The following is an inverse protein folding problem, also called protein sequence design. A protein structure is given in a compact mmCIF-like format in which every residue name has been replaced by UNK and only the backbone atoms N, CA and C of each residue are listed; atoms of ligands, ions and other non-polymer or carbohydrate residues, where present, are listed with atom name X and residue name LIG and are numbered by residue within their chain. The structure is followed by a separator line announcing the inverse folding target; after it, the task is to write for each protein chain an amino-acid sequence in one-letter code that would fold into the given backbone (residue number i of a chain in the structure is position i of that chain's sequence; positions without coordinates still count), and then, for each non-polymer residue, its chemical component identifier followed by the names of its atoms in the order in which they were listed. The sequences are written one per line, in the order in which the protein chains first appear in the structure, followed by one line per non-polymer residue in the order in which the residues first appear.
data_IF_697947334253
#
_entry.id   IF_697947334253
#
_cell.length_a   1.000
_cell.length_b   1.000
_cell.length_c   1.000
_cell.angle_alpha   90.00
_cell.angle_beta   90.00
_cell.angle_gamma   90.00
#
_symmetry.space_group_name_H-M   'P 1'
#
loop_
_entity.id
_entity.type
_entity.pdbx_description
1 polymer ?
#
# COMPACT_ATOMS: atom_id res chain seq x y z
N UNK A 1 -3.80 9.37 -19.68
CA UNK A 1 -3.43 8.99 -20.07
C UNK A 1 -3.01 8.47 -21.80
N UNK A 2 -2.95 9.28 -22.56
CA UNK A 2 -2.89 8.89 -24.04
C UNK A 2 -2.22 7.28 -24.40
N UNK A 3 -3.27 6.24 -24.94
CA UNK A 3 -2.45 5.31 -25.47
C UNK A 3 -2.63 3.97 -24.37
N UNK A 4 -2.94 4.23 -22.90
CA UNK A 4 -3.28 2.97 -21.95
C UNK A 4 -4.82 2.59 -22.56
N UNK A 5 -5.40 1.83 -23.06
CA UNK A 5 -6.61 1.59 -22.81
C UNK A 5 -6.73 -0.20 -21.85
N UNK A 6 -8.18 -0.31 -21.50
CA UNK A 6 -9.16 -1.38 -20.86
C UNK A 6 -7.47 -2.45 -20.29
N UNK A 7 -7.63 -3.33 -21.05
CA UNK A 7 -6.47 -4.44 -21.61
C UNK A 7 -5.49 -3.87 -20.74
N UNK A 8 -4.73 -2.84 -21.02
CA UNK A 8 -3.22 -2.50 -20.57
C UNK A 8 -3.12 -2.26 -19.37
N UNK A 9 -4.02 -1.48 -18.59
CA UNK A 9 -4.60 -1.38 -17.24
C UNK A 9 -4.74 -2.29 -16.55
N UNK A 10 -5.38 -3.02 -16.77
CA UNK A 10 -5.72 -4.47 -16.21
C UNK A 10 -4.78 -5.16 -15.56
N UNK A 11 -3.70 -5.47 -17.04
CA UNK A 11 -2.60 -6.21 -17.14
C UNK A 11 -1.72 -5.49 -15.98
N UNK A 12 -1.53 -3.77 -16.35
CA UNK A 12 -0.68 -3.43 -15.01
C UNK A 12 -0.92 -3.53 -13.84
N UNK A 13 -2.38 -3.68 -13.71
CA UNK A 13 -2.72 -4.38 -12.24
C UNK A 13 -2.84 -5.92 -11.88
N UNK A 14 -2.80 -6.50 -13.13
CA UNK A 14 -2.50 -7.84 -12.52
C UNK A 14 -0.87 -8.15 -12.67
N UNK A 15 -0.13 -7.38 -12.43
CA UNK A 15 1.66 -7.63 -12.71
C UNK A 15 2.12 -6.31 -11.71
N UNK A 16 1.47 -5.63 -10.91
CA UNK A 16 1.78 -4.99 -9.76
C UNK A 16 0.32 -4.49 -8.98
N UNK A 17 0.27 -4.58 -7.15
CA UNK A 17 -0.96 -3.91 -6.76
C UNK A 17 -1.22 -2.60 -7.24
N UNK A 18 -1.91 -2.07 -7.13
CA UNK A 18 -2.37 -0.73 -7.39
C UNK A 18 -1.37 0.61 -6.42
N UNK A 19 -1.38 -0.15 -5.06
CA UNK A 19 0.13 1.12 -4.37
C UNK A 19 1.46 0.55 -4.77
N UNK A 20 1.81 -0.49 -4.92
CA UNK A 20 2.99 -0.48 -5.71
C UNK A 20 3.17 -0.04 -6.66
N UNK A 21 2.22 0.37 -8.14
CA UNK A 21 2.40 0.90 -9.04
C UNK A 21 2.60 2.44 -9.09
N UNK A 22 1.43 2.88 -8.00
CA UNK A 22 1.55 4.36 -7.93
C UNK A 22 2.63 4.67 -7.38
N UNK A 23 3.04 3.83 -6.55
CA UNK A 23 4.80 4.46 -5.40
C UNK A 23 5.88 4.41 -7.16
N UNK A 24 6.16 3.27 -7.85
CA UNK A 24 6.66 2.99 -9.25
C UNK A 24 6.69 4.25 -9.65
N UNK A 25 5.24 4.98 -9.79
CA UNK A 25 5.41 6.15 -10.61
C UNK A 25 5.72 7.04 -10.11
N UNK A 26 5.34 7.68 -8.69
CA UNK A 26 6.01 8.63 -7.85
C UNK A 26 7.68 8.68 -7.62
N UNK A 27 8.47 7.97 -7.57
CA UNK A 27 9.58 7.28 -7.39
C UNK A 27 10.01 6.91 -9.08
N UNK A 28 9.39 7.51 -10.18
CA UNK A 28 10.19 7.03 -11.36
C UNK A 28 10.70 6.11 -11.50
N UNK A 29 10.20 4.98 -11.27
CA UNK A 29 10.71 3.64 -11.13
C UNK A 29 10.63 3.08 -12.54
N UNK A 30 11.36 3.60 -13.50
CA UNK A 30 11.06 3.46 -15.15
C UNK A 30 11.16 1.59 -15.19
N UNK A 31 12.25 0.86 -15.12
CA UNK A 31 12.26 -0.40 -15.56
C UNK A 31 11.16 -1.33 -14.65
N UNK A 32 10.64 -1.05 -13.56
CA UNK A 32 9.63 -1.76 -12.97
C UNK A 32 8.22 -1.18 -13.19
N UNK A 33 8.11 -0.25 -14.30
CA UNK A 33 7.25 0.03 -15.26
C UNK A 33 6.92 -0.25 -16.70
N UNK A 34 8.20 -1.12 -17.01
CA UNK A 34 8.67 -1.74 -18.34
C UNK A 34 8.56 -3.41 -18.20
N UNK A 35 8.67 -4.17 -16.64
CA UNK A 35 8.74 -5.11 -16.59
C UNK A 35 6.88 -6.10 -16.76
N UNK A 36 6.00 -4.52 -17.06
CA UNK A 36 5.04 -5.03 -16.88
C UNK A 36 4.26 -5.65 -18.53
N UNK A 37 3.55 -6.53 -18.81
CA UNK A 37 3.46 -7.08 -20.03
C UNK A 37 2.88 -6.08 -21.01
N UNK A 38 3.06 -5.74 -21.80
CA UNK A 38 3.08 -4.63 -22.91
C UNK A 38 2.69 -3.30 -22.20
N UNK A 39 3.76 -2.56 -21.72
CA UNK A 39 4.15 -1.60 -21.40
C UNK A 39 5.66 -1.48 -21.78
N UNK A 40 5.67 -0.93 -23.02
CA UNK A 40 7.16 -0.72 -23.51
C UNK A 40 7.73 0.81 -22.74
N UNK A 41 8.57 1.00 -23.26
CA UNK A 41 9.55 2.15 -22.58
C UNK A 41 8.43 3.22 -22.87
N UNK A 42 8.67 3.84 -24.34
CA UNK A 42 7.72 5.15 -24.25
C UNK A 42 6.46 5.24 -23.77
N UNK A 43 5.68 4.13 -23.21
CA UNK A 43 4.45 3.99 -22.72
C UNK A 43 4.46 4.36 -21.30
N UNK A 44 5.83 3.83 -20.50
CA UNK A 44 6.31 4.15 -19.35
C UNK A 44 6.44 5.40 -18.80
N UNK A 45 7.45 6.03 -19.53
CA UNK A 45 7.87 7.05 -20.03
C UNK A 45 6.79 8.04 -19.99
N UNK A 46 5.58 7.85 -20.67
CA UNK A 46 4.07 8.99 -20.81
C UNK A 46 3.74 8.83 -19.70
N UNK A 47 3.64 7.37 -18.65
CA UNK A 47 3.37 7.13 -17.39
C UNK A 47 3.57 7.89 -16.38
N UNK A 48 4.95 8.01 -16.58
CA UNK A 48 5.57 8.49 -15.35
C UNK A 48 5.15 10.42 -15.82
N UNK A 49 5.32 10.78 -17.05
CA UNK A 49 4.77 12.47 -16.59
C UNK A 49 3.21 12.49 -16.51
N UNK A 50 2.26 12.12 -17.02
CA UNK A 50 0.88 12.01 -16.83
C UNK A 50 0.45 12.01 -16.08
N UNK A 51 0.87 10.81 -14.87
CA UNK A 51 0.35 10.58 -13.70
C UNK A 51 1.28 10.71 -12.51
N UNK A 52 2.44 11.32 -12.48
CA UNK A 52 3.51 11.01 -11.23
C UNK A 52 2.70 12.18 -10.35
N UNK A 53 2.15 13.71 -10.85
CA UNK A 53 1.56 14.44 -10.22
C UNK A 53 0.22 13.91 -9.11
N UNK A 54 -0.57 13.40 -10.20
CA UNK A 54 -1.72 12.98 -9.73
C UNK A 54 -1.61 11.91 -8.27
N UNK A 55 -1.11 11.06 -8.61
CA UNK A 55 -0.90 10.20 -8.28
C UNK A 55 0.57 10.50 -6.14
N UNK A 56 0.68 11.14 -6.51
CA UNK A 56 1.52 11.96 -5.62
C UNK A 56 0.73 12.43 -4.47
N UNK A 57 -0.64 13.40 -5.18
CA UNK A 57 -1.27 13.94 -4.72
C UNK A 57 -2.31 12.78 -3.53
N UNK A 58 -2.66 11.56 -4.39
CA UNK A 58 -3.74 11.06 -4.24
C UNK A 58 -2.99 10.15 -3.27
N UNK A 59 -1.40 9.52 -2.92
CA UNK A 59 -0.73 9.01 -2.22
C UNK A 59 -0.82 9.73 -0.83
N UNK A 60 -0.42 11.15 -1.12
CA UNK A 60 -0.76 12.02 0.17
C UNK A 60 -1.80 12.27 0.93
N UNK A 61 -2.51 11.87 0.44
CA UNK A 61 -4.03 12.07 0.97
C UNK A 61 -4.82 10.51 0.91
N UNK A 62 -4.02 9.81 0.53
CA UNK A 62 -4.37 8.07 0.95
C UNK A 62 -3.77 7.28 2.01
N UNK A 63 -4.50 6.79 3.38
CA UNK A 63 -3.40 6.67 4.47
C UNK A 63 -2.57 5.57 4.23
N UNK A 64 -1.46 5.54 4.79
CA UNK A 64 -0.41 3.99 4.25
C UNK A 64 -1.30 3.18 5.05
N UNK A 65 -0.65 1.98 4.09
CA UNK A 65 -1.34 0.89 4.30
C UNK A 65 0.00 0.15 4.97
N UNK A 66 0.08 -0.77 6.22
CA UNK A 66 1.01 -0.93 6.69
C UNK A 66 1.94 -1.96 6.17
N UNK A 67 2.79 -1.39 5.51
CA UNK A 67 4.10 -2.56 4.88
C UNK A 67 4.01 -3.62 4.39
N UNK A 68 4.13 -3.60 3.01
CA UNK A 68 4.20 -4.62 2.04
C UNK A 68 5.77 -5.43 2.14
N UNK A 69 5.56 -6.31 3.44
CA UNK A 69 6.51 -6.68 4.10
C UNK A 69 6.20 -7.88 4.67
N UNK A 70 5.43 -9.13 4.50
CA UNK A 70 5.75 -10.64 4.43
C UNK A 70 4.68 -10.32 5.94
N UNK A 71 3.88 -9.93 6.20
CA UNK A 71 2.57 -10.16 7.20
C UNK A 71 1.21 -9.13 7.12
N UNK A 72 0.69 -9.21 5.83
CA UNK A 72 0.01 -8.67 5.39
C UNK A 72 -1.33 -8.76 5.66
N UNK A 73 -1.55 -9.70 6.23
CA UNK A 73 -2.70 -10.57 6.43
C UNK A 73 -3.32 -10.19 7.84
N UNK A 74 -2.14 -10.60 9.06
CA UNK A 74 -2.06 -9.69 10.46
C UNK A 74 -2.49 -8.23 10.30
N UNK A 75 -2.20 -7.28 9.87
CA UNK A 75 -2.12 -5.83 9.92
C UNK A 75 -3.28 -5.35 9.60
N UNK A 76 -3.73 -5.58 8.35
CA UNK A 76 -5.66 -5.50 7.69
C UNK A 76 -6.59 -6.38 9.19
N UNK A 77 -6.14 -7.65 9.28
CA UNK A 77 -6.84 -8.09 10.15
C UNK A 77 -7.13 -7.60 11.53
N UNK A 78 -5.94 -6.86 12.08
CA UNK A 78 -5.95 -5.86 13.70
C UNK A 78 -6.41 -4.79 13.27
N UNK A 79 -6.47 -4.07 11.93
CA UNK A 79 -6.89 -2.86 11.92
C UNK A 79 -8.58 -2.94 11.74
N UNK A 80 -8.99 -4.31 11.05
CA UNK A 80 -10.48 -4.62 11.14
C UNK A 80 -11.04 -4.52 12.57
N UNK A 81 -10.20 -5.55 13.22
CA UNK A 81 -10.56 -6.15 14.46
C UNK A 81 -11.26 -4.64 15.48
N UNK A 82 -9.47 -3.75 15.36
CA UNK A 82 -10.03 -2.88 16.33
C UNK A 82 -10.80 -1.73 15.80
N UNK A 83 -11.13 -1.82 15.25
CA UNK A 83 -12.19 -0.44 14.33
C UNK A 83 -13.72 -0.85 14.66
N UNK A 84 -14.09 -2.31 14.86
CA UNK A 84 -15.27 -2.91 14.82
C UNK A 84 -15.26 -2.46 16.32
N UNK A 85 -14.12 -3.16 17.11
CA UNK A 85 -14.16 -2.49 18.53
C UNK A 85 -14.58 -0.91 19.22
N UNK A 86 -14.96 -0.42 18.34
CA UNK A 86 -15.08 1.06 17.92
C UNK A 86 -14.09 2.53 18.12
N UNK A 87 -12.74 1.54 17.73
CA UNK A 87 -11.58 2.41 18.05
C UNK A 87 -11.58 3.01 16.73
N UNK A 88 -10.78 4.37 16.48
CA UNK A 88 -11.26 5.19 15.60
C UNK A 88 -9.86 4.65 14.74
N UNK A 89 -10.04 4.83 13.47
CA UNK A 89 -8.96 3.62 12.65
C UNK A 89 -7.86 5.12 12.49
N UNK A 90 -8.08 6.18 12.70
CA UNK A 90 -6.37 6.91 12.63
C UNK A 90 -5.33 6.49 13.77
N UNK A 91 -5.61 6.28 15.06
CA UNK A 91 -5.28 6.03 16.17
C UNK A 91 -5.08 4.89 16.13
N UNK A 92 -5.63 3.88 15.32
CA UNK A 92 -4.96 2.21 15.22
C UNK A 92 -4.22 2.00 14.43
N UNK A 93 -4.65 2.71 13.11
CA UNK A 93 -3.01 2.81 11.84
C UNK A 93 -1.97 3.15 13.00
N UNK A 94 -1.50 4.46 13.81
CA UNK A 94 -0.47 4.35 14.23
C UNK A 94 0.11 3.60 15.25
N UNK A 95 -0.79 2.63 15.57
CA UNK A 95 -0.44 1.67 16.76
C UNK A 95 -0.14 0.57 16.03
N UNK A 96 -0.66 0.41 15.00
CA UNK A 96 -0.20 -0.98 14.10
C UNK A 96 1.33 -0.52 13.49
N UNK A 97 1.56 0.52 12.87
CA UNK A 97 2.87 0.97 12.82
C UNK A 97 3.71 1.18 13.70
N UNK A 98 3.52 1.38 14.61
CA UNK A 98 4.41 1.05 16.30
C UNK A 98 4.82 -0.25 16.37
N UNK A 99 3.64 -1.40 16.32
CA UNK A 99 3.76 -2.17 16.55
C UNK A 99 4.31 -3.26 15.32
N UNK A 100 4.81 -3.04 14.54
CA UNK A 100 5.15 -3.38 12.91
C UNK A 100 6.98 -3.15 12.89
N UNK A 101 7.17 -2.13 14.00
CA UNK A 101 8.49 -2.36 14.01
C UNK A 101 8.87 -2.84 15.19
N UNK A 102 8.37 -3.46 15.90
CA UNK A 102 8.56 -3.96 17.55
C UNK A 102 8.44 -5.58 16.77
N UNK A 103 7.81 -6.00 16.65
CA UNK A 103 7.04 -7.65 16.36
C UNK A 103 7.40 -7.96 15.33
N UNK A 104 7.98 -9.20 14.98
CA UNK A 104 8.03 -9.88 13.47
C UNK A 104 7.00 -10.10 12.85
N UNK A 105 6.97 -10.18 11.61
CA UNK A 105 6.00 -10.60 10.98
C UNK A 105 4.82 -11.62 10.69
N UNK A 106 5.85 -12.89 11.49
CA UNK A 106 5.06 -13.99 11.93
C UNK A 106 4.44 -14.13 13.03
N UNK A 107 4.73 -12.71 14.03
CA UNK A 107 3.49 -12.46 15.23
C UNK A 107 2.27 -12.67 14.98
N UNK A 108 1.24 -14.39 16.19
CA UNK A 108 0.20 -13.84 15.74
C UNK A 108 -0.74 -13.37 16.61
N UNK A 109 -1.93 -12.97 15.19
CA UNK A 109 -2.76 -11.91 15.46
C UNK A 109 -3.47 -11.68 16.99
N UNK A 110 -3.53 -12.98 17.94
CA UNK A 110 -4.13 -12.28 19.06
C UNK A 110 -3.23 -11.99 19.77
N UNK A 111 -1.79 -11.98 19.90
CA UNK A 111 -1.02 -11.04 20.35
C UNK A 111 -0.47 -9.76 20.06
N UNK A 112 -0.83 -9.54 18.63
CA UNK A 112 -0.87 -8.28 18.11
C UNK A 112 -2.16 -7.36 18.50
N UNK A 113 -3.15 -8.10 19.18
CA UNK A 113 -4.68 -7.42 19.20
C UNK A 113 -3.93 -6.83 20.90
N UNK A 114 -3.55 -7.99 21.87
CA UNK A 114 -3.41 -7.62 23.42
C UNK A 114 -2.08 -6.52 23.39
N UNK A 115 -1.01 -6.56 22.62
CA UNK A 115 -0.20 -5.52 22.01
C UNK A 115 -0.79 -4.04 21.77
N UNK A 116 -1.87 -4.29 21.03
CA UNK A 116 -2.48 -3.01 20.28
C UNK A 116 -3.22 -2.71 21.13
N UNK A 117 -4.08 -2.83 22.18
CA UNK A 117 -4.71 -2.72 23.07
C UNK A 117 -4.15 -2.10 24.53
N UNK A 118 -3.05 -2.90 25.07
CA UNK A 118 -2.35 -2.38 26.03
C UNK A 118 -1.43 -0.87 25.33
N UNK A 119 -1.35 -0.78 24.62
CA UNK A 119 -0.85 0.60 23.82
C UNK A 119 -1.78 1.67 23.52
N UNK A 120 -2.66 1.22 23.40
CA UNK A 120 -4.26 2.37 23.10
C UNK A 120 -4.50 2.76 24.98
N UNK A 121 -3.92 1.93 25.92
CA UNK A 121 -4.39 2.23 27.19
C UNK A 121 -3.79 3.56 27.53
N UNK A 122 -2.51 3.59 26.92
CA UNK A 122 -1.53 4.24 27.85
C UNK A 122 -1.94 6.00 27.03
#
# INVERSE_FOLDING_TARGET
VSGIGPKLALAMLSGLPARALAQAVVNSDLPRLISIPGVGRKTAERVLVDLREPLAKLLALAPEPIGEGGGLAAGDELLSALVNLGYKERIVRRVIEKLAKRFPPETPLEELIRAALHEMQK
#
